data_IF_208788324387
#
_entry.id   IF_208788324387
#
_cell.length_a   1.000
_cell.length_b   1.000
_cell.length_c   1.000
_cell.angle_alpha   90.00
_cell.angle_beta   90.00
_cell.angle_gamma   90.00
#
_symmetry.space_group_name_H-M   'P 1'
#
loop_
_entity.id
_entity.type
_entity.pdbx_description
1 polymer ?
#
# COMPACT_ATOMS: atom_id res chain seq x y z
N UNK A 1 19.03 2.49 8.36
CA UNK A 1 18.47 3.47 8.27
C UNK A 1 17.14 3.75 8.73
N UNK A 2 16.33 3.01 9.35
CA UNK A 2 15.15 3.58 10.37
C UNK A 2 15.78 4.37 11.47
N UNK A 3 17.04 3.88 11.99
CA UNK A 3 17.06 5.08 13.24
C UNK A 3 17.83 6.22 13.22
N UNK A 4 17.69 7.04 11.45
CA UNK A 4 18.39 8.18 11.63
C UNK A 4 17.09 8.77 11.50
N UNK A 5 16.50 9.59 12.27
CA UNK A 5 15.20 10.44 12.28
C UNK A 5 14.88 11.42 11.26
N UNK A 6 16.50 11.82 10.89
CA UNK A 6 16.36 13.18 9.54
C UNK A 6 16.30 11.97 8.06
N UNK A 7 16.46 10.84 7.87
CA UNK A 7 16.50 10.01 7.24
C UNK A 7 14.51 9.87 7.21
N UNK A 8 14.32 9.01 8.06
CA UNK A 8 12.63 9.25 8.29
C UNK A 8 11.62 10.25 7.59
N UNK A 9 12.24 11.58 8.62
CA UNK A 9 11.61 12.89 8.06
C UNK A 9 11.77 13.33 6.63
N UNK A 10 12.65 13.11 5.84
CA UNK A 10 12.98 13.38 4.28
C UNK A 10 12.16 12.09 3.77
N UNK A 11 11.72 11.11 4.00
CA UNK A 11 11.32 10.12 3.42
C UNK A 11 9.61 10.15 3.53
N UNK A 12 8.81 11.03 4.64
CA UNK A 12 7.82 11.97 4.60
C UNK A 12 7.74 13.06 3.90
N UNK A 13 8.44 13.69 4.25
CA UNK A 13 8.58 15.19 3.41
C UNK A 13 8.63 14.92 1.69
N UNK A 14 9.59 13.89 1.46
CA UNK A 14 9.86 14.31 -0.02
C UNK A 14 7.74 13.48 -0.57
N UNK A 15 7.80 12.23 0.04
CA UNK A 15 6.07 11.63 -0.38
C UNK A 15 5.54 12.75 -1.35
N UNK A 16 5.29 13.72 -0.27
CA UNK A 16 4.36 14.54 0.06
C UNK A 16 4.72 15.67 -1.28
N UNK A 17 5.91 16.62 -1.13
CA UNK A 17 6.45 17.46 -1.93
C UNK A 17 6.83 16.90 -2.96
N UNK A 18 6.92 15.68 -3.66
CA UNK A 18 7.38 14.96 -5.15
C UNK A 18 6.17 14.64 -5.57
N UNK A 19 4.84 14.51 -4.97
CA UNK A 19 3.98 13.75 -5.64
C UNK A 19 2.78 15.53 -5.94
N UNK A 20 3.09 16.62 -4.84
CA UNK A 20 2.44 18.19 -5.34
C UNK A 20 3.69 18.37 -6.36
N UNK A 21 4.43 18.44 -6.86
CA UNK A 21 6.08 18.70 -7.60
C UNK A 21 5.50 18.25 -9.09
N UNK A 22 4.98 16.57 -9.19
CA UNK A 22 4.36 15.83 -10.38
C UNK A 22 2.99 16.47 -10.37
N UNK A 23 2.02 16.96 -10.11
CA UNK A 23 0.53 17.55 -10.22
C UNK A 23 0.72 18.83 -10.61
N UNK A 24 1.83 19.66 -10.02
CA UNK A 24 2.53 20.94 -10.62
C UNK A 24 3.00 21.06 -11.83
N UNK A 25 3.74 20.27 -12.05
CA UNK A 25 4.52 20.08 -13.44
C UNK A 25 3.11 19.81 -14.34
N UNK A 26 2.62 19.12 -13.83
CA UNK A 26 1.38 18.14 -14.87
C UNK A 26 0.59 19.85 -15.60
N UNK A 27 0.41 20.54 -14.64
CA UNK A 27 -0.69 21.73 -15.07
C UNK A 27 -0.16 22.76 -16.09
N UNK A 28 1.51 22.47 -16.37
CA UNK A 28 2.13 23.61 -16.98
C UNK A 28 1.84 22.72 -18.43
N UNK A 29 1.90 23.62 -19.59
CA UNK A 29 1.92 23.01 -21.03
C UNK A 29 3.75 22.74 -21.58
N UNK A 30 3.55 21.32 -21.84
CA UNK A 30 5.36 20.99 -22.38
C UNK A 30 6.30 21.71 -22.52
N UNK A 31 6.18 22.96 -23.15
CA UNK A 31 7.19 23.99 -23.68
C UNK A 31 7.12 24.90 -22.41
N UNK A 32 6.88 25.41 -21.18
CA UNK A 32 7.24 25.88 -20.09
C UNK A 32 7.74 24.91 -19.04
N UNK A 33 7.36 23.48 -18.92
CA UNK A 33 8.15 22.65 -18.49
C UNK A 33 10.06 22.87 -18.08
N UNK A 34 10.80 23.64 -19.14
CA UNK A 34 12.19 23.78 -18.66
C UNK A 34 12.61 25.18 -17.41
N UNK A 35 11.26 26.00 -17.84
CA UNK A 35 11.23 27.28 -16.94
C UNK A 35 10.62 26.83 -15.52
N UNK A 36 9.65 26.20 -15.66
CA UNK A 36 8.41 25.68 -14.26
C UNK A 36 9.83 24.80 -13.46
N UNK A 37 10.35 23.47 -14.31
CA UNK A 37 11.33 22.98 -13.25
C UNK A 37 12.28 23.72 -12.66
N UNK A 38 12.63 24.79 -13.07
CA UNK A 38 13.91 25.50 -12.67
C UNK A 38 13.09 25.91 -11.40
N UNK A 39 12.30 26.90 -11.66
CA UNK A 39 11.82 28.07 -10.55
C UNK A 39 10.59 27.23 -9.47
N UNK A 40 9.85 26.59 -10.27
CA UNK A 40 8.66 26.17 -8.83
C UNK A 40 9.17 25.89 -7.70
N UNK A 41 8.60 26.40 -6.62
CA UNK A 41 9.12 25.88 -5.46
C UNK A 41 8.81 24.56 -4.77
N UNK A 42 7.79 23.47 -5.09
CA UNK A 42 7.66 22.76 -4.59
C UNK A 42 8.83 21.38 -5.52
N UNK A 43 9.12 21.64 -6.73
CA UNK A 43 10.09 21.02 -7.80
C UNK A 43 11.90 21.35 -7.28
N UNK A 44 11.72 22.70 -6.52
CA UNK A 44 13.26 22.86 -6.06
C UNK A 44 13.23 22.38 -4.52
N UNK A 45 12.43 22.23 -3.53
CA UNK A 45 12.36 21.57 -2.42
C UNK A 45 12.39 20.14 -2.64
N UNK A 46 11.57 19.46 -3.59
CA UNK A 46 11.97 18.03 -4.04
C UNK A 46 13.61 17.73 -4.48
N UNK A 47 13.73 18.96 -4.93
CA UNK A 47 15.45 18.27 -5.41
C UNK A 47 16.16 18.64 -4.01
N UNK A 48 16.05 19.70 -2.92
CA UNK A 48 16.80 19.80 -1.96
C UNK A 48 16.59 18.76 -1.24
N UNK A 49 15.78 18.01 -1.35
CA UNK A 49 15.22 16.74 -0.10
C UNK A 49 16.13 15.68 -1.19
N UNK A 50 16.09 15.43 -1.88
CA UNK A 50 16.79 14.10 -3.15
C UNK A 50 18.40 14.62 -2.72
N UNK A 51 19.16 15.56 -2.89
CA UNK A 51 20.37 16.15 -2.67
C UNK A 51 20.74 15.91 -0.92
N UNK A 52 20.00 15.74 -0.18
CA UNK A 52 20.27 15.32 1.13
C UNK A 52 20.12 14.02 1.63
N UNK A 53 18.85 13.29 0.50
CA UNK A 53 18.73 12.10 0.57
C UNK A 53 20.06 10.97 0.17
N UNK A 54 20.83 12.02 -0.72
CA UNK A 54 21.81 11.42 -1.68
C UNK A 54 23.16 11.33 -0.40
N UNK A 55 23.32 12.47 0.15
CA UNK A 55 24.45 12.72 1.20
C UNK A 55 24.22 11.64 2.46
N UNK A 56 23.07 11.40 3.06
CA UNK A 56 22.95 10.69 3.74
C UNK A 56 22.60 8.91 3.47
N UNK A 57 22.49 8.61 1.70
CA UNK A 57 22.46 7.31 1.50
C UNK A 57 24.04 6.73 1.07
N UNK A 58 25.06 7.76 0.61
CA UNK A 58 26.46 7.58 0.21
C UNK A 58 26.86 7.14 1.43
N UNK A 59 26.59 8.32 2.76
CA UNK A 59 27.42 7.68 4.05
C UNK A 59 26.56 6.33 4.49
N UNK A 60 25.77 5.97 3.88
CA UNK A 60 25.22 4.01 4.77
C UNK A 60 25.73 3.25 3.86
N UNK A 61 26.12 3.80 2.22
CA UNK A 61 26.79 3.12 0.84
C UNK A 61 28.37 2.82 1.40
N UNK A 62 29.01 3.78 2.22
CA UNK A 62 30.23 3.60 2.08
C UNK A 62 30.56 2.75 3.49
N UNK A 63 29.40 3.09 4.46
CA UNK A 63 29.40 2.45 5.54
C UNK A 63 29.72 0.31 5.68
N UNK A 64 28.70 0.60 4.67
CA UNK A 64 28.31 -1.08 4.07
C UNK A 64 29.73 -1.57 3.25
N UNK A 65 30.38 -0.93 2.43
CA UNK A 65 31.43 -1.13 2.12
C UNK A 65 32.77 -1.24 2.95
N UNK A 66 32.92 -0.97 4.32
CA UNK A 66 33.75 -0.89 5.32
C UNK A 66 33.30 -1.99 6.12
N UNK A 67 32.47 -2.59 6.33
CA UNK A 67 31.51 -3.53 7.01
C UNK A 67 31.69 -4.97 6.66
N UNK A 68 32.26 -5.64 7.51
CA UNK A 68 32.37 -7.37 6.90
C UNK A 68 30.64 -8.18 7.16
N UNK A 69 30.00 -7.66 7.79
CA UNK A 69 28.63 -7.85 7.76
C UNK A 69 27.97 -7.65 7.22
N UNK A 70 27.10 -8.39 6.12
CA UNK A 70 26.36 -8.07 5.18
C UNK A 70 24.70 -8.05 5.70
N UNK A 71 23.98 -7.01 5.56
CA UNK A 71 22.71 -6.80 6.38
C UNK A 71 21.50 -6.52 5.22
N UNK A 72 20.92 -7.86 5.69
CA UNK A 72 19.81 -7.99 4.02
C UNK A 72 19.45 -7.24 4.07
N UNK A 73 18.88 -6.22 3.00
CA UNK A 73 17.68 -5.56 2.83
C UNK A 73 17.64 -5.27 1.38
N UNK A 74 16.72 -3.59 1.10
CA UNK A 74 16.14 -3.95 -0.31
C UNK A 74 17.61 -3.12 -0.94
N UNK A 75 18.49 -2.54 -0.45
CA UNK A 75 19.71 -1.74 -1.21
C UNK A 75 20.56 -3.45 -1.17
N UNK A 76 20.84 -4.33 -0.83
CA UNK A 76 21.35 -5.59 -1.36
C UNK A 76 20.35 -6.22 -2.22
N UNK A 77 19.45 -5.65 -2.14
CA UNK A 77 18.60 -6.10 -3.69
C UNK A 77 19.08 -5.42 -4.71
N UNK A 78 18.50 -4.26 -4.41
CA UNK A 78 19.23 -3.73 -6.06
C UNK A 78 20.58 -3.50 -5.99
N UNK A 79 21.25 -3.80 -5.58
CA UNK A 79 22.84 -3.76 -5.63
C UNK A 79 23.00 -5.37 -6.17
N UNK A 80 22.32 -6.56 -6.01
CA UNK A 80 22.40 -7.52 -6.89
C UNK A 80 21.80 -7.53 -8.28
N UNK A 81 20.67 -7.02 -8.24
CA UNK A 81 19.90 -6.89 -9.40
C UNK A 81 20.86 -5.74 -10.46
N UNK A 82 21.58 -4.75 -10.06
CA UNK A 82 22.61 -3.72 -10.73
C UNK A 82 23.72 -4.48 -11.61
N UNK A 83 24.50 -5.62 -10.36
CA UNK A 83 25.20 -5.68 -11.13
C UNK A 83 25.36 -7.37 -11.84
N UNK A 84 23.55 -7.93 -11.64
CA UNK A 84 23.38 -8.90 -12.47
C UNK A 84 23.24 -8.37 -14.13
N UNK A 85 22.83 -7.29 -14.21
CA UNK A 85 22.55 -5.99 -15.15
C UNK A 85 23.76 -5.42 -16.30
N UNK A 86 24.65 -4.90 -15.74
CA UNK A 86 25.56 -4.42 -16.04
C UNK A 86 25.37 -2.79 -15.83
N UNK A 87 24.11 -2.85 -14.41
CA UNK A 87 23.95 -1.45 -14.63
C UNK A 87 24.13 -0.67 -13.63
N UNK A 88 24.38 0.59 -13.17
CA UNK A 88 24.15 1.72 -12.32
C UNK A 88 23.01 2.31 -11.84
N UNK A 89 22.73 2.12 -10.55
CA UNK A 89 21.38 3.19 -9.94
C UNK A 89 22.06 4.15 -8.81
N UNK A 90 20.76 4.73 -8.66
CA UNK A 90 20.97 5.97 -7.66
C UNK A 90 20.45 5.28 -5.99
N UNK A 91 21.26 4.78 -4.97
CA UNK A 91 20.73 4.34 -3.68
C UNK A 91 19.12 5.45 -3.24
N UNK A 92 19.71 6.84 -3.33
CA UNK A 92 18.82 7.88 -3.00
C UNK A 92 17.44 7.78 -3.72
N UNK A 93 17.41 7.57 -5.05
CA UNK A 93 16.56 7.53 -5.61
C UNK A 93 15.43 6.10 -5.52
N UNK A 94 16.35 5.17 -5.61
CA UNK A 94 15.65 3.83 -5.45
C UNK A 94 14.83 4.02 -4.03
N UNK A 95 15.26 3.98 -2.85
CA UNK A 95 14.47 4.09 -1.92
C UNK A 95 13.39 4.92 -1.33
N UNK A 96 13.62 6.18 -1.93
CA UNK A 96 12.95 7.84 -1.95
C UNK A 96 11.64 7.46 -3.01
N UNK A 97 11.75 6.19 -3.98
CA UNK A 97 11.21 5.65 -5.19
C UNK A 97 9.87 4.72 -4.13
N UNK A 98 10.61 3.69 -3.46
CA UNK A 98 9.98 2.85 -2.50
C UNK A 98 9.38 3.35 -1.69
N UNK A 99 9.63 4.36 -1.20
CA UNK A 99 8.22 5.26 0.03
C UNK A 99 7.51 5.88 -0.68
N UNK A 100 7.73 6.55 -1.73
CA UNK A 100 6.72 6.83 -2.53
C UNK A 100 5.60 5.46 -3.02
N UNK A 101 5.93 5.41 -3.46
CA UNK A 101 5.36 3.70 -3.75
C UNK A 101 4.22 3.24 -2.27
N UNK A 102 5.00 3.27 -1.39
CA UNK A 102 4.62 2.57 -0.67
C UNK A 102 3.23 3.51 0.50
N UNK A 103 4.31 4.07 0.78
CA UNK A 103 3.85 5.09 2.71
C UNK A 103 2.30 5.42 2.35
N UNK A 104 2.02 6.21 1.57
CA UNK A 104 0.74 6.42 0.79
C UNK A 104 -0.72 5.12 1.05
N UNK A 105 -0.37 4.90 0.31
CA UNK A 105 -1.71 3.64 -0.03
C UNK A 105 -1.59 2.31 1.29
N UNK A 106 -0.31 2.27 1.91
CA UNK A 106 -0.12 1.49 3.37
C UNK A 106 -1.10 2.23 4.24
N UNK A 107 -0.66 3.68 4.47
CA UNK A 107 -1.39 4.24 5.42
C UNK A 107 -3.15 4.30 5.26
N UNK A 108 -3.55 4.63 3.94
CA UNK A 108 -4.76 4.81 3.16
C UNK A 108 -6.03 3.20 3.29
N UNK A 109 -5.07 2.25 3.81
CA UNK A 109 -5.35 0.69 3.76
C UNK A 109 -5.69 0.60 5.09
N UNK A 110 -4.26 0.80 5.64
CA UNK A 110 -4.64 0.96 7.47
C UNK A 110 -5.82 1.55 8.22
N UNK A 111 -5.93 3.06 7.92
CA UNK A 111 -6.77 3.82 8.56
C UNK A 111 -8.15 3.24 7.56
N UNK A 112 -8.62 2.66 6.95
CA UNK A 112 -9.66 2.45 6.44
C UNK A 112 -9.97 1.23 7.01
N UNK A 113 -9.42 -0.02 7.48
CA UNK A 113 -9.74 -1.15 8.37
C UNK A 113 -10.03 -0.62 9.51
N UNK A 114 -9.50 -0.10 10.03
CA UNK A 114 -9.42 0.94 11.24
C UNK A 114 -11.53 1.72 11.51
N UNK A 115 -11.40 2.09 10.13
CA UNK A 115 -12.85 3.10 9.94
C UNK A 115 -13.92 1.84 9.70
N UNK A 116 -13.84 0.42 8.85
CA UNK A 116 -14.54 -0.89 8.68
C UNK A 116 -15.02 -1.39 10.00
N UNK A 117 -13.91 -1.81 10.93
CA UNK A 117 -13.89 -1.97 11.90
C UNK A 117 -14.73 -1.23 13.32
N UNK A 118 -14.51 -0.17 12.89
CA UNK A 118 -15.33 0.79 13.87
C UNK A 118 -17.25 0.11 14.68
N UNK A 119 -17.57 -0.47 14.20
CA UNK A 119 -19.05 -1.16 14.55
C UNK A 119 -19.23 -2.44 14.55
N UNK A 120 -18.07 -3.23 14.34
CA UNK A 120 -17.99 -4.91 14.63
C UNK A 120 -17.25 -5.02 16.06
N UNK A 121 -17.49 -4.75 16.75
CA UNK A 121 -16.47 -5.28 18.30
C UNK A 121 -16.13 -6.79 18.01
N UNK A 122 -17.36 -7.54 17.63
CA UNK A 122 -17.30 -8.76 17.69
C UNK A 122 -16.44 -9.52 16.53
N UNK A 123 -16.18 -8.51 15.38
CA UNK A 123 -15.01 -8.79 14.95
C UNK A 123 -13.56 -8.41 15.05
N UNK A 124 -13.44 -7.35 16.09
CA UNK A 124 -12.17 -7.27 16.53
C UNK A 124 -11.63 -8.15 17.45
N UNK A 125 -12.66 -8.69 18.24
CA UNK A 125 -12.43 -9.76 19.31
C UNK A 125 -12.29 -11.03 18.47
N UNK A 126 -13.04 -11.51 17.27
CA UNK A 126 -12.42 -12.54 17.21
C UNK A 126 -10.77 -12.25 16.57
N UNK A 127 -10.89 -11.62 15.77
CA UNK A 127 -9.21 -10.79 15.28
C UNK A 127 -8.34 -11.05 16.26
N UNK A 128 -7.87 -10.61 17.39
CA UNK A 128 -7.50 -10.44 18.75
C UNK A 128 -7.38 -12.11 18.78
N UNK A 129 -8.45 -12.86 19.20
CA UNK A 129 -8.59 -14.30 19.61
C UNK A 129 -7.41 -14.86 18.52
N UNK A 130 -8.02 -14.77 17.41
CA UNK A 130 -7.34 -15.66 16.06
C UNK A 130 -5.41 -15.20 16.14
N UNK A 131 -5.09 -13.93 16.61
CA UNK A 131 -3.94 -13.19 16.70
C UNK A 131 -3.25 -14.13 17.95
N UNK A 132 -4.13 -13.89 18.91
CA UNK A 132 -3.45 -14.80 20.15
C UNK A 132 -3.27 -16.39 20.31
N UNK A 133 -4.25 -17.04 19.57
CA UNK A 133 -3.79 -18.19 19.21
C UNK A 133 -3.14 -18.44 18.68
N UNK A 134 -3.15 -18.21 17.60
CA UNK A 134 -1.78 -18.13 16.57
C UNK A 134 -0.33 -18.01 16.93
N UNK A 135 0.14 -16.70 17.51
CA UNK A 135 0.83 -16.07 18.06
C UNK A 135 1.54 -17.37 19.29
N UNK A 136 0.62 -17.64 19.75
CA UNK A 136 1.27 -18.49 21.15
C UNK A 136 1.36 -20.02 20.76
N UNK A 137 0.50 -20.33 19.50
CA UNK A 137 1.05 -21.37 19.15
C UNK A 137 2.23 -21.57 18.61
N UNK A 138 2.72 -20.82 17.10
CA UNK A 138 3.41 -20.95 16.41
C UNK A 138 4.98 -19.71 16.54
N UNK A 139 4.39 -19.26 17.52
CA UNK A 139 5.43 -17.83 17.81
C UNK A 139 5.43 -16.63 17.10
N UNK A 140 6.13 -15.47 17.17
CA UNK A 140 6.03 -14.56 16.25
C UNK A 140 7.16 -14.52 15.09
N UNK A 141 6.64 -15.02 13.75
CA UNK A 141 7.03 -15.83 12.57
C UNK A 141 6.49 -15.46 11.87
N UNK A 142 7.02 -15.35 10.23
CA UNK A 142 6.61 -14.86 9.24
C UNK A 142 5.14 -16.24 8.73
N UNK A 143 5.37 -17.62 9.23
CA UNK A 143 4.31 -18.11 9.08
C UNK A 143 3.22 -18.47 9.79
N UNK A 144 3.81 -17.86 11.46
CA UNK A 144 2.54 -17.52 11.88
C UNK A 144 1.47 -16.58 11.54
N UNK A 145 2.12 -15.37 10.67
CA UNK A 145 1.57 -14.41 10.23
C UNK A 145 1.11 -14.43 8.95
N UNK A 146 0.95 -15.67 7.87
CA UNK A 146 0.53 -16.21 7.07
C UNK A 146 -0.58 -17.11 7.48
N UNK A 147 -1.09 -17.09 8.80
CA UNK A 147 -1.89 -17.91 8.94
C UNK A 147 -3.08 -17.73 9.56
N UNK A 148 -2.94 -15.96 9.65
CA UNK A 148 -4.15 -14.57 9.86
C UNK A 148 -4.96 -14.97 8.88
N UNK A 149 -6.16 -15.56 8.58
CA UNK A 149 -6.77 -15.76 7.87
C UNK A 149 -8.07 -14.77 7.87
N UNK A 150 -8.32 -14.60 9.12
CA UNK A 150 -9.52 -13.32 8.91
C UNK A 150 -8.63 -12.16 8.99
N UNK A 151 -7.54 -11.77 9.29
CA UNK A 151 -6.54 -10.59 9.12
C UNK A 151 -6.25 -10.08 7.70
N UNK A 152 -6.52 -11.01 6.98
CA UNK A 152 -6.19 -11.62 5.26
C UNK A 152 -7.65 -10.78 4.90
N UNK A 153 -8.68 -11.76 5.46
CA UNK A 153 -10.53 -11.59 4.80
C UNK A 153 -10.67 -9.95 4.88
N UNK A 154 -10.30 -9.44 6.09
CA UNK A 154 -10.62 -8.06 6.86
C UNK A 154 -9.93 -7.09 5.86
N UNK A 155 -8.85 -7.34 5.58
CA UNK A 155 -7.92 -6.38 4.62
C UNK A 155 -8.00 -6.34 3.28
N UNK A 156 -8.85 -7.72 2.79
CA UNK A 156 -9.54 -7.66 1.47
C UNK A 156 -10.65 -7.16 1.14
N UNK A 157 -12.02 -7.51 2.22
CA UNK A 157 -12.53 -6.62 2.18
C UNK A 157 -13.04 -5.43 2.64
N UNK A 158 -11.70 -4.33 3.04
CA UNK A 158 -11.86 -3.15 3.20
C UNK A 158 -11.51 -2.67 2.10
N UNK A 159 -10.28 -3.43 0.98
CA UNK A 159 -9.61 -2.85 -0.08
C UNK A 159 -10.82 -2.93 -1.32
N UNK A 160 -11.42 -3.79 -0.96
CA UNK A 160 -12.91 -4.47 -1.84
C UNK A 160 -13.74 -3.26 -2.01
N UNK A 161 -14.03 -2.87 -1.05
CA UNK A 161 -14.90 -1.84 -0.48
C UNK A 161 -14.52 -0.37 -0.81
N UNK A 162 -13.36 0.23 -0.72
CA UNK A 162 -12.56 1.18 -0.40
C UNK A 162 -10.92 1.04 -1.11
N UNK A 163 -10.92 0.91 -2.42
CA UNK A 163 -9.78 1.03 -3.10
C UNK A 163 -9.08 2.33 -3.40
N UNK A 164 -7.93 1.91 -2.99
CA UNK A 164 -7.10 3.81 -3.15
C UNK A 164 -7.99 4.40 -4.41
N UNK A 165 -7.60 3.33 -5.78
CA UNK A 165 -7.54 4.11 -7.01
C UNK A 165 -9.11 3.35 -7.29
N UNK A 166 -10.27 4.07 -7.94
CA UNK A 166 -11.02 3.66 -8.78
C UNK A 166 -11.21 3.21 -10.47
N UNK A 167 -9.73 3.35 -11.00
CA UNK A 167 -9.14 2.69 -12.09
C UNK A 167 -8.07 2.37 -11.85
N UNK A 168 -7.56 1.08 -12.78
CA UNK A 168 -6.77 0.40 -12.28
C UNK A 168 -5.84 -0.07 -13.79
N UNK A 169 -4.74 -0.34 -13.72
CA UNK A 169 -3.83 -1.00 -15.31
C UNK A 169 -4.38 0.20 -16.50
N UNK A 170 -3.83 1.39 -15.83
CA UNK A 170 -3.74 2.26 -16.44
C UNK A 170 -3.01 2.25 -17.89
N UNK A 171 -2.55 2.52 -19.41
CA UNK A 171 -1.92 2.45 -20.22
C UNK A 171 -2.34 3.46 -21.55
N UNK A 172 -1.44 3.70 -22.39
CA UNK A 172 -1.14 4.53 -23.47
C UNK A 172 -1.53 3.73 -24.20
N UNK A 173 -1.92 3.61 -25.28
CA UNK A 173 -2.05 2.36 -26.56
C UNK A 173 -1.10 3.00 -27.57
N UNK A 174 0.09 2.32 -27.69
CA UNK A 174 1.15 2.84 -28.29
C UNK A 174 1.27 2.69 -30.13
N UNK A 175 -0.12 1.64 -30.33
CA UNK A 175 -0.17 1.27 -31.91
C UNK A 175 -1.89 1.21 -31.86
N UNK A 176 -2.35 0.82 -32.68
CA UNK A 176 -3.72 0.34 -33.02
C UNK A 176 -4.13 -0.91 -32.73
N UNK A 177 -4.86 -1.43 -31.42
CA UNK A 177 -4.68 -2.30 -30.96
C UNK A 177 -6.36 -3.03 -31.30
N UNK A 178 -6.67 -3.74 -31.79
CA UNK A 178 -8.00 -4.93 -31.72
C UNK A 178 -7.92 -5.76 -30.62
N UNK A 179 -8.94 -5.40 -29.72
CA UNK A 179 -9.48 -6.73 -28.48
C UNK A 179 -10.02 -8.08 -29.01
N UNK A 180 -10.57 -8.84 -28.20
CA UNK A 180 -10.88 -10.50 -28.61
C UNK A 180 -12.57 -10.24 -29.09
N UNK A 181 -13.13 -8.90 -28.39
CA UNK A 181 -14.61 -8.76 -28.72
C UNK A 181 -14.58 -8.10 -30.31
N UNK A 182 -13.54 -7.55 -30.92
CA UNK A 182 -13.09 -6.46 -32.21
C UNK A 182 -13.45 -5.28 -31.58
N UNK A 183 -13.57 -5.03 -30.56
CA UNK A 183 -13.00 -3.12 -30.62
C UNK A 183 -11.50 -2.72 -30.59
N UNK A 184 -11.08 -1.95 -31.76
CA UNK A 184 -10.19 -1.48 -31.92
C UNK A 184 -10.19 -0.13 -31.17
N UNK A 185 -8.89 -0.44 -30.23
CA UNK A 185 -8.23 0.40 -29.38
C UNK A 185 -7.11 1.65 -30.41
N UNK A 186 -7.61 3.02 -30.83
CA UNK A 186 -6.73 3.97 -31.48
C UNK A 186 -5.24 3.99 -31.29
N UNK A 187 -4.68 4.17 -31.68
CA UNK A 187 -2.81 5.14 -31.22
C UNK A 187 -3.18 6.39 -30.41
N UNK A 188 -2.55 6.81 -29.50
CA UNK A 188 -2.38 7.18 -28.84
C UNK A 188 -3.96 7.93 -27.21
N UNK A 189 -4.87 6.80 -27.59
CA UNK A 189 -5.60 6.66 -26.62
C UNK A 189 -5.00 6.42 -24.85
N UNK A 190 -5.41 6.59 -24.28
CA UNK A 190 -5.38 6.28 -22.62
C UNK A 190 -6.80 5.11 -22.18
N UNK A 191 -6.30 4.09 -21.61
CA UNK A 191 -6.98 3.37 -21.24
C UNK A 191 -6.80 2.88 -19.74
N UNK A 192 -8.07 2.95 -19.29
CA UNK A 192 -7.63 2.09 -17.96
C UNK A 192 -8.91 1.11 -17.43
N UNK A 193 -9.02 0.46 -16.28
CA UNK A 193 -9.79 -0.81 -15.98
C UNK A 193 -10.62 0.01 -14.69
N UNK A 194 -11.51 -0.12 -14.69
CA UNK A 194 -12.99 0.14 -13.75
C UNK A 194 -12.66 -1.20 -12.32
N UNK A 195 -12.72 -0.13 -11.30
CA UNK A 195 -12.74 -1.18 -9.73
C UNK A 195 -14.03 -1.21 -9.91
N UNK A 196 -15.19 -1.52 -10.56
CA UNK A 196 -16.37 -1.86 -10.71
C UNK A 196 -16.56 -3.29 -10.19
N UNK A 197 -15.86 -4.32 -11.10
CA UNK A 197 -16.11 -5.29 -10.31
C UNK A 197 -15.85 -5.83 -8.99
N UNK A 198 -15.01 -5.33 -8.11
CA UNK A 198 -15.09 -5.33 -6.32
C UNK A 198 -16.25 -5.04 -6.08
N UNK A 199 -17.17 -4.27 -6.48
CA UNK A 199 -18.43 -3.82 -6.02
C UNK A 199 -19.43 -4.46 -6.82
N UNK A 200 -19.69 -5.60 -7.80
CA UNK A 200 -20.38 -5.85 -8.83
C UNK A 200 -20.96 -7.04 -8.05
N UNK A 201 -22.51 -7.27 -7.85
CA UNK A 201 -23.80 -7.89 -7.43
C UNK A 201 -23.59 -9.68 -8.16
N UNK A 202 -22.56 -9.19 -9.21
CA UNK A 202 -22.44 -10.90 -9.74
C UNK A 202 -21.51 -11.33 -8.97
N UNK A 203 -20.50 -10.75 -8.82
CA UNK A 203 -19.16 -11.21 -8.46
C UNK A 203 -19.60 -11.39 -6.77
N UNK A 204 -20.23 -10.55 -5.82
CA UNK A 204 -20.08 -10.22 -4.53
C UNK A 204 -21.73 -10.14 -4.23
N UNK A 205 -22.38 -10.86 -3.78
CA UNK A 205 -23.05 -11.07 -2.25
C UNK A 205 -23.29 -9.34 -1.45
N UNK A 206 -24.70 -8.82 -1.17
CA UNK A 206 -24.43 -7.82 -0.81
C UNK A 206 -23.52 -6.84 -1.52
N UNK A 207 -22.97 -6.39 -2.17
CA UNK A 207 -21.67 -5.47 -2.65
C UNK A 207 -21.23 -4.21 -1.75
N UNK A 208 -22.10 -3.62 -1.18
CA UNK A 208 -21.64 -2.39 -0.61
C UNK A 208 -21.78 -2.71 1.00
N UNK A 209 -22.11 -3.72 1.35
CA UNK A 209 -22.02 -4.57 2.90
C UNK A 209 -21.13 -5.16 2.96
N UNK A 210 -19.84 -4.20 4.44
CA UNK A 210 -18.96 -5.03 4.66
C UNK A 210 -18.91 -6.28 5.58
N UNK A 211 -18.32 -7.26 4.80
CA UNK A 211 -17.85 -8.42 5.41
C UNK A 211 -16.75 -9.06 5.32
N UNK A 212 -16.37 -9.38 7.26
CA UNK A 212 -15.13 -10.16 7.88
C UNK A 212 -14.93 -10.85 7.32
N UNK A 213 -16.26 -11.82 6.77
CA UNK A 213 -15.63 -13.59 6.63
C UNK A 213 -16.16 -13.84 5.40
N UNK A 214 -16.18 -12.79 4.26
CA UNK A 214 -16.62 -13.23 3.23
C UNK A 214 -15.42 -13.63 2.05
N UNK A 215 -14.04 -13.54 2.28
CA UNK A 215 -12.88 -13.91 1.97
C UNK A 215 -12.56 -15.65 2.62
N UNK A 216 -13.06 -15.84 3.44
CA UNK A 216 -12.63 -17.22 4.26
C UNK A 216 -14.04 -18.18 3.81
N UNK A 217 -15.17 -17.37 3.84
CA UNK A 217 -16.41 -18.20 3.40
C UNK A 217 -15.98 -18.87 2.05
N UNK A 218 -16.10 -18.00 0.93
CA UNK A 218 -15.43 -17.58 -0.55
C UNK A 218 -14.44 -19.23 -0.57
N UNK A 219 -13.40 -18.75 -0.35
CA UNK A 219 -12.35 -20.08 0.17
C UNK A 219 -12.74 -21.41 0.43
N UNK A 220 -13.58 -21.52 1.48
CA UNK A 220 -13.99 -22.56 2.04
C UNK A 220 -15.47 -23.54 1.07
N UNK A 221 -15.79 -22.32 0.18
CA UNK A 221 -16.83 -22.88 -0.69
C UNK A 221 -16.52 -23.38 -1.93
N UNK A 222 -15.39 -23.02 -2.61
CA UNK A 222 -14.86 -22.84 -3.94
C UNK A 222 -13.14 -23.43 -3.23
N UNK A 223 -12.75 -24.61 -3.51
CA UNK A 223 -11.51 -24.50 -3.17
C UNK A 223 -10.27 -24.27 -4.37
N UNK A 224 -10.85 -23.77 -5.25
CA UNK A 224 -10.15 -23.39 -6.97
C UNK A 224 -9.95 -21.98 -6.24
N UNK A 225 -10.76 -21.44 -6.29
CA UNK A 225 -11.07 -19.48 -5.59
C UNK A 225 -10.36 -19.39 -4.53
N UNK A 226 -9.95 -20.56 -3.54
CA UNK A 226 -9.18 -19.97 -2.16
C UNK A 226 -8.29 -19.16 -2.68
N UNK A 227 -7.13 -20.05 -3.33
CA UNK A 227 -6.27 -19.19 -4.28
C UNK A 227 -6.12 -18.03 -4.22
N UNK A 228 -7.23 -16.71 -4.62
CA UNK A 228 -7.72 -15.48 -4.89
C UNK A 228 -8.21 -15.08 -3.71
N UNK A 229 -8.19 -15.65 -2.66
CA UNK A 229 -8.90 -15.37 -1.09
C UNK A 229 -7.92 -14.39 -0.52
N UNK A 230 -6.40 -14.66 -0.49
CA UNK A 230 -6.00 -13.87 0.39
C UNK A 230 -5.20 -12.29 0.14
N UNK A 231 -4.88 -11.66 1.08
CA UNK A 231 -4.85 -9.59 0.88
C UNK A 231 -3.93 -9.35 -0.36
N UNK A 232 -2.76 -10.82 -0.20
CA UNK A 232 -1.98 -10.31 -1.48
C UNK A 232 -2.13 -10.77 -2.79
N UNK A 233 -3.00 -11.55 -3.11
CA UNK A 233 -3.50 -12.27 -4.17
C UNK A 233 -4.59 -11.10 -5.23
N UNK A 234 -4.69 -11.64 -6.80
CA UNK A 234 -5.28 -10.66 -7.64
C UNK A 234 -5.76 -11.61 -8.63
N UNK A 235 -7.01 -10.91 -8.69
CA UNK A 235 -7.91 -11.51 -9.49
C UNK A 235 -8.77 -10.41 -10.39
N UNK A 236 -9.33 -10.62 -12.01
CA UNK A 236 -9.94 -9.68 -12.60
C UNK A 236 -11.29 -9.13 -11.60
N UNK A 237 -11.68 -10.01 -10.45
CA UNK A 237 -12.84 -9.40 -9.87
C UNK A 237 -12.32 -8.53 -8.44
N UNK A 238 -11.14 -8.86 -8.25
CA UNK A 238 -9.79 -7.86 -7.20
C UNK A 238 -8.89 -7.57 -7.86
N UNK A 239 -9.18 -6.40 -8.27
CA UNK A 239 -8.08 -5.22 -8.29
C UNK A 239 -7.19 -4.36 -7.90
N UNK A 240 -7.54 -4.31 -6.37
CA UNK A 240 -7.01 -3.36 -5.29
C UNK A 240 -5.14 -3.71 -5.54
N UNK A 241 -4.77 -4.14 -6.04
CA UNK A 241 -3.13 -4.44 -6.38
C UNK A 241 -3.19 -4.31 -8.16
N UNK A 242 -3.68 -3.83 -9.01
CA UNK A 242 -3.98 -4.70 -10.29
C UNK A 242 -3.48 -5.64 -10.78
N UNK A 243 -3.53 -6.01 -11.92
CA UNK A 243 -3.89 -7.44 -12.35
C UNK A 243 -2.19 -7.74 -13.41
N UNK A 244 -2.29 -8.92 -13.73
CA UNK A 244 -1.35 -9.23 -14.77
C UNK A 244 0.56 -8.87 -15.12
N UNK A 245 0.79 -8.73 -15.46
CA UNK A 245 2.69 -8.33 -15.23
C UNK A 245 2.85 -7.38 -14.42
N UNK A 246 1.51 -6.35 -14.66
CA UNK A 246 2.06 -4.98 -13.54
C UNK A 246 1.38 -4.86 -12.34
N UNK A 247 0.76 -6.09 -11.79
CA UNK A 247 0.29 -6.63 -10.37
C UNK A 247 1.27 -5.69 -9.41
N UNK A 248 0.69 -5.04 -8.38
CA UNK A 248 2.08 -4.69 -7.42
C UNK A 248 2.86 -4.95 -7.11
N UNK A 249 4.07 -5.20 -7.27
CA UNK A 249 5.06 -5.98 -6.48
C UNK A 249 5.37 -6.07 -5.26
N UNK A 250 4.82 -5.11 -4.63
CA UNK A 250 4.93 -4.82 -3.02
C UNK A 250 3.40 -5.57 -2.16
N UNK A 251 2.72 -6.20 -2.95
CA UNK A 251 1.48 -6.84 -2.49
C UNK A 251 1.98 -7.69 -0.89
N UNK A 252 3.20 -8.95 -1.53
CA UNK A 252 3.36 -9.69 -0.58
C UNK A 252 4.03 -8.44 1.18
N UNK A 253 4.67 -7.72 0.51
CA UNK A 253 5.25 -6.91 1.96
C UNK A 253 4.25 -6.29 2.44
N UNK A 254 3.41 -5.37 1.80
CA UNK A 254 2.57 -4.73 2.71
C UNK A 254 1.34 -5.68 3.30
N UNK A 255 1.08 -6.42 2.51
CA UNK A 255 0.18 -7.74 3.58
C UNK A 255 1.27 -7.74 4.80
N UNK A 256 2.30 -8.22 4.94
CA UNK A 256 3.06 -8.86 6.35
C UNK A 256 2.95 -7.04 7.26
N UNK A 257 3.15 -6.36 6.41
CA UNK A 257 3.59 -4.77 7.27
C UNK A 257 2.12 -4.34 7.82
N UNK A 258 1.15 -4.85 7.30
CA UNK A 258 -0.31 -4.31 7.65
C UNK A 258 -0.57 -5.23 8.61
N UNK A 259 -0.38 -6.49 8.49
CA UNK A 259 -0.21 -7.51 9.48
C UNK A 259 0.22 -7.52 10.82
N UNK A 260 1.50 -6.87 10.54
CA UNK A 260 2.21 -6.50 12.36
C UNK A 260 1.25 -5.26 12.50
N UNK A 261 1.23 -3.96 11.24
CA UNK A 261 1.19 -2.88 12.09
C UNK A 261 -0.42 -2.89 12.78
N UNK A 262 -1.45 -3.80 12.33
CA UNK A 262 -2.51 -4.55 12.68
C UNK A 262 -2.39 -5.51 14.07
N UNK A 263 -1.60 -6.34 14.27
CA UNK A 263 -1.47 -7.04 15.29
C UNK A 263 -1.24 -5.99 16.39
N UNK A 264 -0.09 -4.91 16.60
CA UNK A 264 0.18 -3.83 17.48
C UNK A 264 -0.78 -3.82 17.99
N UNK A 265 -1.81 -2.65 17.04
CA UNK A 265 -3.09 -2.33 17.33
C UNK A 265 -4.04 -2.97 18.33
N UNK A 266 -4.17 -3.82 17.77
CA UNK A 266 -5.47 -4.94 18.29
C UNK A 266 -5.17 -5.14 19.79
N UNK A 267 -3.99 -5.60 19.98
CA UNK A 267 -3.75 -6.17 21.20
C UNK A 267 -3.09 -4.84 22.43
N UNK A 268 -2.60 -3.64 21.70
CA UNK A 268 -1.94 -2.72 22.95
C UNK A 268 -3.08 -1.44 23.20
N UNK A 269 -4.26 -1.84 21.69
CA UNK A 269 -5.21 -0.01 22.06
C UNK A 269 -6.62 -0.75 21.60
N UNK A 270 -7.61 -0.37 22.37
CA UNK A 270 -9.12 -0.17 21.96
C UNK A 270 -9.29 1.39 21.09
N UNK A 271 -9.82 1.34 20.04
CA UNK A 271 -10.02 2.61 19.21
C UNK A 271 -11.80 2.66 19.14
N UNK A 272 -11.92 3.76 19.61
CA UNK A 272 -13.54 4.54 18.60
C UNK A 272 -13.49 5.64 18.05
N UNK A 273 -14.51 6.08 16.83
CA UNK A 273 -14.50 7.25 16.46
C UNK A 273 -14.99 8.18 17.34
N UNK A 274 -15.13 9.82 17.49
CA UNK A 274 -15.54 10.91 18.32
C UNK A 274 -17.45 11.01 18.06
N UNK A 275 -18.18 10.67 18.74
CA UNK A 275 -19.55 10.59 18.82
C UNK A 275 -20.11 11.91 18.08
N UNK A 276 -20.67 11.99 16.35
CA UNK A 276 -20.90 12.77 15.49
C UNK A 276 -20.16 13.21 14.14
N UNK A 277 -19.07 12.49 14.06
CA UNK A 277 -18.24 12.80 13.17
C UNK A 277 -18.54 11.67 11.93
N UNK A 278 -18.82 12.58 10.73
CA UNK A 278 -19.16 12.23 9.40
C UNK A 278 -17.64 12.01 8.23
N UNK A 279 -18.09 10.83 8.13
CA UNK A 279 -16.74 9.93 7.43
C UNK A 279 -16.67 10.49 5.91
N UNK A 280 -15.67 11.73 4.97
CA UNK A 280 -15.81 11.83 3.92
C UNK A 280 -14.74 11.09 2.89
N UNK A 281 -14.81 10.70 2.09
CA UNK A 281 -13.15 10.74 1.47
C UNK A 281 -13.42 11.29 0.83
N UNK A 282 -11.58 11.19 0.37
CA UNK A 282 -11.40 12.72 -0.31
C UNK A 282 -10.89 12.32 -1.75
N UNK A 283 -11.85 12.70 -2.40
CA UNK A 283 -11.35 11.89 -3.65
C UNK A 283 -10.88 13.29 -4.91
N UNK A 284 -10.13 12.49 -5.38
CA UNK A 284 -9.00 13.25 -6.15
C UNK A 284 -8.66 12.84 -7.97
N UNK A 285 -9.96 12.94 -8.86
CA UNK A 285 -9.85 12.28 -9.79
C UNK A 285 -10.31 10.81 -9.57
N UNK A 286 -9.15 9.97 -9.61
CA UNK A 286 -9.70 8.33 -9.70
C UNK A 286 -9.15 8.17 -8.67
N UNK A 287 -8.38 8.82 -8.09
CA UNK A 287 -8.00 8.62 -6.23
C UNK A 287 -8.67 8.41 -5.53
N UNK A 288 -9.11 7.96 -4.57
CA UNK A 288 -10.08 7.61 -3.42
C UNK A 288 -9.91 7.16 -1.75
N UNK A 289 -9.11 8.79 -1.14
CA UNK A 289 -8.70 8.46 -0.29
C UNK A 289 -9.42 8.41 1.49
N UNK A 290 -8.90 7.80 2.48
CA UNK A 290 -9.89 7.82 3.50
C UNK A 290 -9.74 9.46 3.90
N UNK A 291 -10.06 9.87 4.85
CA UNK A 291 -10.04 11.04 5.58
C UNK A 291 -8.76 11.09 6.48
N UNK A 292 -7.65 11.41 6.57
CA UNK A 292 -7.00 11.65 7.09
C UNK A 292 -6.65 12.65 8.09
N UNK A 293 -7.74 13.15 8.33
CA UNK A 293 -8.01 14.62 9.42
C UNK A 293 -8.38 13.86 10.38
N UNK A 294 -9.87 12.86 10.17
CA UNK A 294 -10.19 12.40 11.27
C UNK A 294 -9.62 11.72 12.49
N UNK A 295 -10.06 12.57 13.48
CA UNK A 295 -9.44 12.20 14.81
C UNK A 295 -10.23 10.66 15.44
N UNK A 296 -9.14 10.10 16.04
CA UNK A 296 -9.69 8.77 16.64
C UNK A 296 -9.52 8.94 18.00
N UNK A 297 -9.90 8.34 18.88
CA UNK A 297 -9.64 8.06 20.92
C UNK A 297 -9.81 6.79 20.71
N UNK A 298 -8.24 6.39 21.50
CA UNK A 298 -7.76 5.46 21.51
C UNK A 298 -7.25 5.49 23.04
N UNK A 299 -7.40 4.53 23.30
CA UNK A 299 -7.00 3.86 24.77
C UNK A 299 -6.34 2.60 24.72
N UNK A 300 -5.13 2.68 25.70
CA UNK A 300 -4.00 1.38 25.72
C UNK A 300 -5.10 0.43 27.13
N UNK A 301 -4.53 -0.97 26.40
CA UNK A 301 -5.24 -1.30 27.06
C UNK A 301 -3.95 -2.51 27.59
N UNK A 302 -4.37 -3.91 28.66
CA UNK A 302 -3.46 -4.80 29.06
C UNK A 302 -3.29 -5.85 27.84
N UNK A 303 -2.13 -6.34 27.29
CA UNK A 303 -1.79 -7.07 26.22
C UNK A 303 -1.77 -8.74 26.81
N UNK A 304 -2.58 -9.67 26.06
CA UNK A 304 -2.78 -10.64 26.12
C UNK A 304 -1.76 -11.50 26.42
N UNK A 305 -0.97 -10.91 24.82
CA UNK A 305 0.61 -11.53 24.73
C UNK A 305 1.43 -10.17 24.79
N UNK A 306 3.20 -10.69 24.97
CA UNK A 306 4.05 -9.37 24.03
C UNK A 306 4.18 -10.09 23.27
N UNK A 307 4.49 -9.23 22.15
CA UNK A 307 4.73 -9.17 20.48
C UNK A 307 6.46 -9.13 21.00
N UNK A 308 7.36 -8.96 20.11
CA UNK A 308 8.73 -8.11 19.68
C UNK A 308 8.55 -6.93 19.74
N UNK A 309 9.57 -6.30 19.99
CA UNK A 309 9.96 -4.77 19.51
C UNK A 309 10.58 -4.60 18.46
#
# INVERSE_FOLDING_TARGET
>A
MSKNRRWVEINSQYTTVGLGAVMALRSWPRYLLPLIYRFHPQVRATRALLSEAREIMNSVCEKRKQNKRREIDSLDWFDEVASRRGDQYDPAVAQLTFAVAAMHSTTDQLCQVLLDLRNHPDVVDALRRELVDVVTREGWTQAALDQLKLMDSILKESQRLKPINQVFNKRAVLKNTELSDGICLPKGAFIAVSAHRMRDPVVYSDPDKFDAYRFIERANSDPEKARFCGFSSVSIDHTGFGFGRHACPGRTYVTLELKVLLAHILLKYDWKLPEGVVLNLMNHGFDSLTDMTTSVLVKRRSEEIKLPA
#
